data_IF_876992326909
#
_entry.id   IF_876992326909
#
_cell.length_a   1.000
_cell.length_b   1.000
_cell.length_c   1.000
_cell.angle_alpha   90.00
_cell.angle_beta   90.00
_cell.angle_gamma   90.00
#
_symmetry.space_group_name_H-M   'P 1'
#
loop_
_entity.id
_entity.type
_entity.pdbx_description
1 polymer ?
#
# COMPACT_ATOMS: atom_id res chain seq x y z
N UNK A 1 5.22 -16.25 11.13
CA UNK A 1 4.94 -16.20 10.10
C UNK A 1 3.35 -15.83 9.00
N UNK A 2 3.58 -14.08 9.38
CA UNK A 2 2.65 -13.85 8.48
C UNK A 2 2.42 -14.00 7.19
N UNK A 3 0.88 -13.92 6.80
CA UNK A 3 0.72 -13.75 5.42
C UNK A 3 0.13 -12.66 5.23
N UNK A 4 0.88 -12.08 4.00
CA UNK A 4 0.84 -10.95 3.70
C UNK A 4 0.19 -10.41 2.35
N UNK A 5 -0.77 -9.81 1.43
CA UNK A 5 -1.36 -9.36 0.34
C UNK A 5 -0.77 -8.14 0.20
N UNK A 6 0.40 -7.53 -0.92
CA UNK A 6 0.52 -6.33 -1.40
C UNK A 6 -0.53 -5.97 -2.14
N UNK A 7 -1.27 -4.67 -1.91
CA UNK A 7 -2.31 -3.89 -3.51
C UNK A 7 -1.32 -2.94 -4.01
N UNK A 8 -0.97 -2.76 -5.38
CA UNK A 8 -0.50 -1.79 -5.65
C UNK A 8 -1.44 -1.16 -6.54
N UNK A 9 -1.13 0.04 -6.54
CA UNK A 9 -1.99 1.24 -7.35
C UNK A 9 -0.76 1.96 -8.85
N UNK A 10 -0.50 1.58 -9.70
CA UNK A 10 0.15 2.28 -10.04
C UNK A 10 0.06 2.71 -12.09
N UNK A 11 1.05 4.15 -12.27
CA UNK A 11 0.25 4.46 -13.77
C UNK A 11 1.84 3.79 -14.53
N UNK A 12 3.08 4.29 -14.04
CA UNK A 12 3.83 4.08 -14.60
C UNK A 12 4.89 3.12 -14.24
N UNK A 13 4.71 1.86 -13.28
CA UNK A 13 5.15 0.84 -12.55
C UNK A 13 6.58 1.23 -11.43
N UNK A 14 6.19 2.54 -10.58
CA UNK A 14 7.18 2.78 -9.91
C UNK A 14 6.80 2.34 -8.30
N UNK A 15 5.17 2.11 -8.67
CA UNK A 15 4.60 1.57 -7.04
C UNK A 15 4.76 -0.29 -7.13
N UNK A 16 4.99 -0.49 -8.09
CA UNK A 16 5.38 -2.10 -8.52
C UNK A 16 6.82 -2.69 -8.37
N UNK A 17 7.68 -1.50 -8.81
CA UNK A 17 8.53 -1.48 -8.25
C UNK A 17 9.28 -1.62 -6.85
N UNK A 18 8.42 -1.06 -5.99
CA UNK A 18 8.27 -0.56 -4.68
C UNK A 18 7.66 -1.99 -3.65
N UNK A 19 6.97 -2.69 -4.63
CA UNK A 19 6.32 -3.67 -4.41
C UNK A 19 7.36 -5.41 -4.16
N UNK A 20 7.06 -5.32 -5.88
CA UNK A 20 8.83 -6.21 -5.67
C UNK A 20 9.81 -6.35 -4.87
N UNK A 21 10.44 -5.34 -4.34
CA UNK A 21 11.17 -4.88 -3.41
C UNK A 21 10.61 -5.69 -2.00
N UNK A 22 9.29 -5.25 -1.64
CA UNK A 22 8.62 -4.96 -0.37
C UNK A 22 8.47 -6.92 -0.39
N UNK A 23 8.14 -7.40 -1.20
CA UNK A 23 7.85 -8.99 -1.54
C UNK A 23 9.19 -9.56 -0.86
N UNK A 24 10.34 -9.26 -1.76
CA UNK A 24 11.79 -9.64 -1.50
C UNK A 24 12.00 -9.52 -0.12
N UNK A 25 11.83 -8.56 0.49
CA UNK A 25 12.43 -8.61 2.03
C UNK A 25 11.41 -8.94 2.62
N UNK A 26 10.08 -8.87 2.84
CA UNK A 26 8.90 -9.79 3.64
C UNK A 26 9.43 -11.49 3.48
N UNK A 27 10.35 -11.86 2.60
CA UNK A 27 10.49 -13.49 1.96
C UNK A 27 11.64 -13.73 2.99
N UNK A 28 12.46 -12.88 2.99
CA UNK A 28 13.91 -12.84 3.53
C UNK A 28 13.45 -13.01 5.31
N UNK A 29 12.46 -12.05 5.74
CA UNK A 29 12.46 -12.66 7.07
C UNK A 29 11.05 -13.49 7.31
N UNK A 30 11.28 -14.46 6.65
CA UNK A 30 10.17 -15.69 6.61
C UNK A 30 8.48 -15.40 6.27
N UNK A 31 7.97 -14.23 6.37
CA UNK A 31 6.80 -14.13 5.81
C UNK A 31 6.22 -14.62 4.68
N UNK A 32 5.21 -14.72 4.65
CA UNK A 32 4.47 -15.07 2.82
C UNK A 32 3.98 -13.49 2.70
N UNK A 33 4.20 -12.97 1.16
CA UNK A 33 4.02 -12.18 0.39
C UNK A 33 3.87 -12.23 -1.06
N UNK A 34 2.52 -12.04 -1.18
CA UNK A 34 1.78 -11.51 -2.71
C UNK A 34 1.40 -10.14 -3.03
N UNK A 35 1.55 -10.39 -4.62
CA UNK A 35 1.45 -9.00 -4.91
C UNK A 35 0.56 -8.68 -5.91
N UNK A 36 -0.40 -7.63 -6.15
CA UNK A 36 -1.39 -8.03 -6.83
C UNK A 36 -1.64 -6.26 -7.49
N UNK A 37 -1.28 -6.17 -8.91
CA UNK A 37 -1.43 -5.33 -10.06
C UNK A 37 -2.78 -4.67 -9.58
N UNK A 38 -3.48 -5.85 -9.99
CA UNK A 38 -5.07 -5.76 -9.96
C UNK A 38 -5.61 -6.37 -8.97
N UNK A 39 -5.72 -5.94 -7.58
CA UNK A 39 -6.03 -6.75 -6.72
C UNK A 39 -7.81 -7.18 -6.90
N UNK A 40 -8.20 -7.82 -6.12
CA UNK A 40 -9.90 -7.96 -6.34
C UNK A 40 -10.59 -7.64 -5.06
N UNK A 41 -11.51 -7.79 -4.83
CA UNK A 41 -12.37 -8.05 -3.32
C UNK A 41 -11.65 -9.65 -2.49
N UNK A 42 -11.99 -10.61 -3.31
CA UNK A 42 -11.56 -11.87 -3.06
C UNK A 42 -10.55 -12.31 -2.75
N UNK A 43 -8.97 -11.49 -3.54
CA UNK A 43 -8.07 -11.44 -2.64
C UNK A 43 -7.36 -10.90 -1.70
N UNK A 44 -8.07 -9.84 -1.50
CA UNK A 44 -8.57 -8.76 -0.54
C UNK A 44 -8.83 -9.81 1.26
N UNK A 45 -9.90 -10.18 0.77
CA UNK A 45 -10.29 -10.90 1.99
C UNK A 45 -9.45 -12.44 2.48
N UNK A 46 -8.75 -12.71 1.68
CA UNK A 46 -7.62 -13.47 1.86
C UNK A 46 -6.71 -13.48 2.85
N UNK A 47 -6.32 -12.34 3.28
CA UNK A 47 -5.48 -11.91 4.06
C UNK A 47 -5.66 -10.85 5.53
N UNK A 48 -5.41 -11.25 6.60
CA UNK A 48 -5.54 -9.83 8.14
C UNK A 48 -4.48 -9.05 7.94
N UNK A 49 -3.57 -9.34 7.35
CA UNK A 49 -2.62 -8.04 6.79
C UNK A 49 -1.95 -7.81 5.77
N UNK A 50 -2.16 -6.69 5.54
CA UNK A 50 -1.93 -6.12 3.80
C UNK A 50 -1.19 -4.69 3.89
N UNK A 51 -0.55 -4.78 2.88
CA UNK A 51 0.34 -3.99 2.55
C UNK A 51 -0.18 -2.85 1.38
N UNK A 52 -0.78 -1.79 1.19
CA UNK A 52 -1.19 -1.22 0.42
C UNK A 52 0.18 0.22 -0.23
N UNK A 53 0.15 -0.03 -1.39
CA UNK A 53 1.63 0.32 -2.15
C UNK A 53 0.79 1.16 -3.17
N UNK A 54 0.51 2.59 -3.43
CA UNK A 54 -0.19 3.37 -4.14
C UNK A 54 0.54 4.65 -4.54
N UNK A 55 0.63 4.94 -5.95
CA UNK A 55 1.20 6.44 -6.46
C UNK A 55 -0.38 7.51 -7.08
N UNK A 56 -0.37 8.42 -6.75
CA UNK A 56 -1.56 9.55 -7.07
C UNK A 56 -0.78 9.82 -8.47
N UNK A 57 -2.38 10.10 -8.78
CA UNK A 57 -2.45 10.71 -10.38
C UNK A 57 -2.55 12.18 -9.76
N UNK A 58 -2.11 13.00 -11.06
CA UNK A 58 -2.01 14.41 -10.86
C UNK A 58 -2.94 15.33 -10.26
N UNK A 59 -3.69 14.78 -9.86
CA UNK A 59 -5.32 15.38 -8.89
C UNK A 59 -4.98 14.95 -7.47
N UNK A 60 -4.67 14.26 -7.01
CA UNK A 60 -4.49 13.26 -6.02
C UNK A 60 -5.50 12.14 -6.05
N UNK A 61 -6.02 11.52 -7.19
CA UNK A 61 -6.62 10.64 -7.17
C UNK A 61 -5.85 8.43 -7.16
N UNK A 62 -6.56 8.00 -7.34
CA UNK A 62 -6.05 6.74 -7.31
C UNK A 62 -6.00 6.45 -9.09
N UNK A 63 -4.70 5.96 -8.83
CA UNK A 63 -4.81 4.48 -10.08
C UNK A 63 -5.62 4.05 -10.51
N UNK A 64 -5.84 4.01 -11.62
CA UNK A 64 -7.09 2.83 -12.44
C UNK A 64 -6.72 1.25 -12.12
N UNK A 65 -5.37 0.95 -12.07
CA UNK A 65 -5.07 -0.11 -11.31
C UNK A 65 -5.66 -0.31 -9.88
N UNK A 66 -5.75 0.21 -8.91
CA UNK A 66 -5.94 0.13 -7.58
C UNK A 66 -7.79 0.22 -7.18
N UNK A 67 -7.88 1.67 -7.96
CA UNK A 67 -9.00 2.61 -8.32
C UNK A 67 -10.71 1.58 -8.07
N UNK A 68 -10.69 0.95 -8.61
CA UNK A 68 -11.62 -0.60 -8.76
C UNK A 68 -12.07 -1.22 -7.45
N UNK A 69 -10.38 -1.39 -6.57
CA UNK A 69 -10.90 -2.30 -5.47
C UNK A 69 -10.96 -1.72 -4.33
N UNK A 70 -10.89 0.13 -4.18
CA UNK A 70 -10.80 0.57 -3.39
C UNK A 70 -12.16 0.75 -3.27
N UNK A 71 -12.98 1.11 -4.46
CA UNK A 71 -14.36 1.51 -4.44
C UNK A 71 -15.24 -0.08 -3.83
N UNK A 72 -14.95 -1.07 -4.42
CA UNK A 72 -15.74 -2.49 -3.29
C UNK A 72 -15.41 -2.47 -2.14
N UNK A 73 -13.63 -2.30 -1.33
CA UNK A 73 -14.00 -2.16 -0.14
C UNK A 73 -14.70 -1.08 0.39
N UNK A 74 -15.00 0.39 -0.54
CA UNK A 74 -15.78 1.23 0.57
C UNK A 74 -17.40 0.52 0.86
N UNK A 75 -17.38 0.19 -0.59
CA UNK A 75 -19.23 -0.31 -1.12
C UNK A 75 -19.36 -1.50 -0.31
N UNK A 76 -18.68 -2.24 0.13
CA UNK A 76 -18.94 -3.72 0.37
C UNK A 76 -18.48 -4.31 1.33
N UNK A 77 -17.57 -4.13 1.95
CA UNK A 77 -17.04 -4.71 3.90
C UNK A 77 -17.42 -3.41 4.39
N UNK A 78 -16.92 -2.68 4.50
CA UNK A 78 -17.74 -1.31 5.65
C UNK A 78 -16.81 -1.44 7.05
N UNK A 79 -16.85 -2.92 7.67
CA UNK A 79 -15.77 -2.86 8.96
C UNK A 79 -14.90 -4.59 8.74
N UNK A 80 -13.74 -3.73 9.55
CA UNK A 80 -12.53 -4.55 9.42
C UNK A 80 -11.80 -4.56 10.33
N UNK A 81 -12.10 -5.40 11.05
CA UNK A 81 -11.56 -5.00 12.67
C UNK A 81 -10.40 -5.65 13.35
N UNK A 82 -10.54 -7.43 12.48
CA UNK A 82 -9.21 -7.95 12.35
C UNK A 82 -8.02 -7.40 11.15
N UNK A 83 -8.42 -6.83 10.24
CA UNK A 83 -7.58 -6.43 9.06
C UNK A 83 -6.29 -5.60 9.97
N UNK A 84 -5.39 -5.74 9.51
CA UNK A 84 -4.18 -4.40 9.94
C UNK A 84 -3.25 -4.30 8.56
N UNK A 85 -2.54 -3.24 8.72
CA UNK A 85 -2.08 -2.64 7.39
C UNK A 85 -0.94 -1.41 7.45
N UNK A 86 -0.19 -1.88 7.05
CA UNK A 86 1.05 -1.17 6.17
C UNK A 86 0.43 -0.08 4.95
N UNK A 87 1.07 0.94 4.68
CA UNK A 87 0.75 1.79 3.70
C UNK A 87 2.14 2.82 3.20
N UNK A 88 2.29 2.63 1.63
CA UNK A 88 3.50 3.16 0.98
C UNK A 88 2.45 4.47 -0.48
N UNK A 89 3.01 5.51 0.22
CA UNK A 89 2.12 6.41 -0.70
C UNK A 89 3.50 6.83 -1.45
N UNK A 90 3.47 7.03 -3.07
CA UNK A 90 3.58 7.74 -3.97
C UNK A 90 3.15 8.32 -4.44
N UNK A 91 4.34 10.23 -4.43
CA UNK A 91 3.26 11.16 -4.76
C UNK A 91 4.31 12.11 -5.35
N UNK A 92 3.82 13.25 -5.86
CA UNK A 92 5.18 14.51 -6.42
C UNK A 92 3.97 15.56 -5.34
N UNK A 93 5.67 16.36 -4.84
CA UNK A 93 4.99 17.67 -3.92
C UNK A 93 4.61 18.75 -4.77
N UNK A 94 4.83 18.80 -6.39
CA UNK A 94 4.82 19.97 -7.00
C UNK A 94 3.09 20.00 -6.92
N UNK A 95 2.25 18.84 -6.69
CA UNK A 95 0.91 18.98 -7.18
C UNK A 95 0.52 19.25 -5.70
N UNK A 96 -0.78 19.95 -5.27
CA UNK A 96 -1.70 20.15 -4.62
C UNK A 96 -1.84 19.27 -3.61
N UNK A 97 -2.13 18.04 -3.99
CA UNK A 97 -2.79 16.71 -3.52
C UNK A 97 -1.20 15.57 -3.14
N UNK A 98 -0.52 16.28 -2.83
CA UNK A 98 0.97 15.36 -2.48
C UNK A 98 0.29 13.73 -1.59
N UNK A 99 0.98 12.70 -2.16
CA UNK A 99 -0.07 11.22 -1.58
C UNK A 99 -1.08 11.12 -1.43
N UNK A 100 -2.50 11.91 -2.21
CA UNK A 100 -3.87 11.97 -1.80
C UNK A 100 -4.50 10.38 -2.22
N UNK A 101 -3.68 9.61 -3.07
CA UNK A 101 -4.17 8.16 -3.32
C UNK A 101 -3.92 7.13 -2.08
N UNK A 102 -2.77 7.62 -1.71
CA UNK A 102 -2.01 6.63 -0.32
C UNK A 102 -3.74 7.57 0.72
N UNK A 103 -3.59 8.59 0.98
CA UNK A 103 -3.94 9.12 2.27
C UNK A 103 -5.54 8.49 2.21
N UNK A 104 -6.13 8.82 0.41
CA UNK A 104 -7.76 8.45 0.07
C UNK A 104 -7.91 6.29 1.24
N UNK A 105 -7.18 5.49 1.39
CA UNK A 105 -7.06 4.66 1.34
C UNK A 105 -6.94 4.70 3.00
N UNK A 106 -6.06 5.27 3.68
CA UNK A 106 -5.52 5.20 5.27
C UNK A 106 -6.82 5.54 5.90
N UNK A 107 -7.45 6.52 5.02
CA UNK A 107 -9.02 7.09 5.60
C UNK A 107 -10.15 6.35 5.33
N UNK A 108 -10.53 5.60 4.70
CA UNK A 108 -11.28 4.43 4.31
C UNK A 108 -10.64 3.45 4.99
N UNK A 109 -9.37 2.81 5.55
CA UNK A 109 -9.01 1.36 5.90
C UNK A 109 -9.55 1.98 7.39
N UNK A 110 -8.90 3.40 8.23
CA UNK A 110 -9.50 3.90 9.42
C UNK A 110 -10.59 3.58 9.47
N UNK A 111 -12.15 4.34 9.01
CA UNK A 111 -13.05 3.95 8.72
C UNK A 111 -13.73 2.76 9.14
N UNK A 112 -12.91 2.07 8.34
CA UNK A 112 -13.49 0.37 8.62
C UNK A 112 -12.63 -0.01 9.98
N UNK A 113 -12.47 0.89 10.69
CA UNK A 113 -11.72 0.16 11.55
C UNK A 113 -10.40 -1.11 11.91
N UNK A 114 -9.62 -1.30 10.49
CA UNK A 114 -8.64 -1.47 10.23
C UNK A 114 -7.45 -0.50 10.82
N UNK A 115 -6.58 -1.52 11.38
CA UNK A 115 -5.26 -1.26 12.50
C UNK A 115 -4.42 -0.88 11.82
N UNK A 116 -3.41 0.52 11.75
CA UNK A 116 -2.64 0.65 10.81
C UNK A 116 -1.24 -0.05 11.72
N UNK A 117 -0.07 -0.72 10.77
CA UNK A 117 0.88 -0.92 11.15
C UNK A 117 2.14 0.05 11.02
N UNK A 118 2.49 0.29 11.93
CA UNK A 118 3.55 1.76 11.83
C UNK A 118 3.49 3.15 11.46
N UNK A 119 3.90 4.10 10.57
CA UNK A 119 3.78 5.28 10.03
C UNK A 119 3.47 5.03 8.47
N UNK A 120 2.81 5.79 7.47
CA UNK A 120 3.18 6.03 6.72
C UNK A 120 4.18 6.15 5.82
N UNK A 121 4.55 5.85 4.88
CA UNK A 121 5.30 6.04 3.71
C UNK A 121 5.20 7.04 2.98
N UNK A 122 5.78 8.14 2.68
CA UNK A 122 5.12 9.12 1.69
C UNK A 122 6.88 9.03 1.23
N UNK A 123 6.57 9.21 -0.13
CA UNK A 123 7.97 8.92 -1.21
C UNK A 123 7.35 10.25 -2.35
N UNK A 124 8.16 10.82 -2.27
CA UNK A 124 8.40 12.19 -3.07
C UNK A 124 9.01 11.72 -4.24
N UNK A 125 8.73 11.66 -6.02
CA UNK A 125 8.98 11.26 -6.85
C UNK A 125 9.88 12.63 -7.37
N UNK A 126 9.65 13.85 -6.79
CA UNK A 126 10.50 15.04 -7.27
C UNK A 126 11.91 14.79 -6.59
N UNK A 127 12.21 14.22 -5.76
CA UNK A 127 13.56 13.90 -4.56
C UNK A 127 13.92 12.65 -4.39
N UNK A 128 13.41 11.64 -5.34
CA UNK A 128 14.04 10.73 -4.84
C UNK A 128 14.04 9.65 -6.15
N UNK A 129 14.64 9.31 -7.10
CA UNK A 129 14.34 8.50 -8.40
C UNK A 129 14.34 7.02 -8.63
N UNK A 130 14.73 6.52 -7.13
CA UNK A 130 14.54 5.34 -6.88
C UNK A 130 13.68 5.06 -5.59
N UNK A 131 12.75 5.08 -5.75
CA UNK A 131 11.67 4.74 -4.30
C UNK A 131 11.58 3.82 -3.85
N UNK A 132 12.09 2.40 -5.21
CA UNK A 132 12.03 1.02 -4.23
C UNK A 132 13.44 0.88 -3.08
N UNK A 133 14.56 1.86 -3.35
CA UNK A 133 15.67 1.78 -2.62
C UNK A 133 15.24 2.66 -1.57
N UNK A 134 14.44 3.46 -1.63
CA UNK A 134 14.08 4.73 -0.51
C UNK A 134 13.35 3.65 0.51
N UNK A 135 12.76 3.01 -0.14
CA UNK A 135 11.73 2.51 0.68
C UNK A 135 12.56 1.42 1.65
N UNK A 136 13.35 0.71 1.41
CA UNK A 136 13.72 -0.43 2.10
C UNK A 136 13.59 0.03 3.91
N UNK A 137 14.51 0.76 3.98
CA UNK A 137 14.43 0.94 5.59
C UNK A 137 13.55 1.38 6.15
N UNK A 138 12.19 1.59 5.47
CA UNK A 138 11.10 1.77 5.58
C UNK A 138 10.49 0.42 6.08
N UNK A 139 9.98 -0.29 5.04
CA UNK A 139 10.43 -1.87 5.22
C UNK A 139 11.09 -2.31 6.02
N UNK A 140 12.33 -2.64 6.18
CA UNK A 140 12.64 -3.24 7.21
C UNK A 140 11.92 -2.80 8.62
N UNK A 141 11.93 -1.90 8.70
CA UNK A 141 11.31 -1.59 10.43
C UNK A 141 9.76 -2.01 10.10
N UNK A 142 9.24 -1.72 9.58
CA UNK A 142 7.95 -2.23 9.05
C UNK A 142 7.50 -4.11 9.15
N UNK A 143 8.23 -4.74 8.79
CA UNK A 143 8.78 -6.05 9.05
C UNK A 143 8.92 -6.51 10.19
N UNK A 144 9.86 -5.88 11.04
CA UNK A 144 10.15 -5.87 12.78
C UNK A 144 8.32 -5.35 13.35
N UNK A 145 7.71 -4.63 13.37
CA UNK A 145 6.44 -4.49 13.51
C UNK A 145 4.95 -5.83 13.30
N UNK A 146 5.68 -6.87 12.77
CA UNK A 146 4.90 -7.95 12.30
C UNK A 146 4.87 -8.94 13.55
N UNK A 147 5.93 -8.92 13.88
CA UNK A 147 6.40 -10.25 14.95
C UNK A 147 5.18 -9.93 16.14
#
# INVERSE_FOLDING_TARGET
>A
MAKIGIFVGTVYGNSLAVAEEAQRILLEHNHQANVYEEGTLMDWEKYSIVLVITSSTGQGDLPDTIAPLFHKLRDNLGHQPHLSYGLIALGDSSYDHFCGAGMKFDELLQEHQAKRIGEILKIDGMDVAEPEVFAIDWLENWVNLLD
#
